data_IF_512109015780
#
_entry.id   IF_512109015780
#
_cell.length_a   1.000
_cell.length_b   1.000
_cell.length_c   1.000
_cell.angle_alpha   90.00
_cell.angle_beta   90.00
_cell.angle_gamma   90.00
#
_symmetry.space_group_name_H-M   'P 1'
#
loop_
_entity.id
_entity.type
_entity.pdbx_description
1 polymer ?
#
# COMPACT_ATOMS: atom_id res chain seq x y z
N UNK A 1 -44.91 -39.70 29.27
CA UNK A 1 -44.27 -38.70 29.47
C UNK A 1 -42.57 -38.66 29.08
N UNK A 2 -42.38 -39.31 28.13
CA UNK A 2 -40.96 -39.64 27.45
C UNK A 2 -40.80 -39.37 26.57
N UNK A 3 -41.56 -39.14 25.36
CA UNK A 3 -41.77 -38.82 24.18
C UNK A 3 -41.04 -37.30 24.05
N UNK A 4 -41.35 -36.20 24.57
CA UNK A 4 -41.13 -35.06 24.36
C UNK A 4 -39.59 -34.63 24.71
N UNK A 5 -39.28 -35.44 25.65
CA UNK A 5 -37.67 -35.20 26.16
C UNK A 5 -36.66 -35.66 25.13
N UNK A 6 -37.14 -36.76 24.71
CA UNK A 6 -35.81 -37.40 23.89
C UNK A 6 -35.83 -36.70 21.99
N UNK A 7 -37.04 -35.59 21.89
CA UNK A 7 -37.08 -35.09 20.90
C UNK A 7 -36.35 -33.48 21.05
N UNK A 8 -35.92 -33.00 22.50
CA UNK A 8 -35.36 -31.66 22.74
C UNK A 8 -34.09 -32.13 23.01
N UNK A 9 -33.85 -33.57 23.48
CA UNK A 9 -32.37 -33.79 22.97
C UNK A 9 -31.33 -33.96 22.04
N UNK A 10 -32.22 -34.72 20.53
CA UNK A 10 -31.90 -34.96 19.66
C UNK A 10 -31.85 -33.31 18.96
N UNK A 11 -32.81 -32.44 19.18
CA UNK A 11 -32.45 -31.08 18.49
C UNK A 11 -31.47 -30.04 19.54
N UNK A 12 -30.92 -30.23 20.47
CA UNK A 12 -30.02 -29.92 20.72
C UNK A 12 -28.15 -30.32 20.59
N UNK A 13 -28.46 -31.67 20.14
CA UNK A 13 -27.26 -31.91 19.64
C UNK A 13 -27.44 -31.93 17.97
N UNK A 14 -28.14 -31.81 17.27
CA UNK A 14 -28.10 -31.22 15.74
C UNK A 14 -27.76 -29.63 15.67
N UNK A 15 -28.81 -28.90 16.80
CA UNK A 15 -28.00 -27.89 16.53
C UNK A 15 -26.21 -27.69 16.69
N UNK A 16 -25.86 -28.15 18.00
CA UNK A 16 -24.22 -28.11 18.38
C UNK A 16 -23.78 -28.23 17.17
N UNK A 17 -24.17 -29.50 16.55
CA UNK A 17 -22.81 -29.74 15.53
C UNK A 17 -23.13 -28.92 14.38
N UNK A 18 -24.12 -28.61 14.15
CA UNK A 18 -24.51 -27.36 12.84
C UNK A 18 -23.06 -25.94 13.66
N UNK A 19 -23.36 -25.55 14.69
CA UNK A 19 -23.07 -24.98 15.47
C UNK A 19 -20.78 -25.36 15.14
N UNK A 20 -20.42 -26.52 15.05
CA UNK A 20 -19.12 -26.79 15.22
C UNK A 20 -18.82 -26.61 14.24
N UNK A 21 -19.47 -27.00 12.71
CA UNK A 21 -19.12 -26.99 11.77
C UNK A 21 -19.08 -25.54 10.70
N UNK A 22 -19.83 -24.45 11.28
CA UNK A 22 -19.95 -23.11 11.30
C UNK A 22 -18.34 -22.45 11.73
N UNK A 23 -17.54 -22.78 12.98
CA UNK A 23 -16.78 -22.48 13.37
C UNK A 23 -15.42 -23.29 12.59
N UNK A 24 -15.91 -24.62 12.28
CA UNK A 24 -14.57 -24.87 11.02
C UNK A 24 -14.50 -24.09 9.61
N UNK A 25 -15.73 -23.75 9.10
CA UNK A 25 -15.42 -22.59 7.52
C UNK A 25 -15.59 -21.84 7.75
N UNK A 26 -16.06 -20.97 8.62
CA UNK A 26 -15.67 -19.13 9.06
C UNK A 26 -14.85 -18.36 10.27
N UNK A 27 -14.98 -19.87 11.24
CA UNK A 27 -13.93 -19.39 12.01
C UNK A 27 -12.25 -19.64 11.34
N UNK A 28 -12.12 -20.90 10.51
CA UNK A 28 -10.93 -20.40 9.68
C UNK A 28 -10.43 -19.37 8.92
N UNK A 29 -11.11 -18.49 8.43
CA UNK A 29 -11.07 -17.67 7.52
C UNK A 29 -10.18 -16.46 8.28
N UNK A 30 -10.90 -16.27 9.38
CA UNK A 30 -9.86 -14.58 10.62
C UNK A 30 -8.62 -15.49 11.22
N UNK A 31 -9.50 -16.76 11.77
CA UNK A 31 -8.29 -17.52 12.47
C UNK A 31 -7.22 -17.47 11.35
N UNK A 32 -6.89 -17.77 9.94
CA UNK A 32 -5.69 -17.70 8.96
C UNK A 32 -5.12 -16.46 8.90
N UNK A 33 -6.20 -15.21 9.22
CA UNK A 33 -5.57 -14.18 8.75
C UNK A 33 -4.74 -13.58 9.85
N UNK A 34 -5.15 -13.83 11.07
CA UNK A 34 -4.56 -13.19 12.32
C UNK A 34 -3.04 -14.35 12.23
N UNK A 35 -2.84 -15.58 12.21
CA UNK A 35 -2.18 -16.89 12.61
C UNK A 35 -0.91 -16.29 11.81
N UNK A 36 -1.73 -15.77 10.52
CA UNK A 36 -0.36 -15.33 9.25
C UNK A 36 0.51 -13.66 9.47
N UNK A 37 0.01 -13.17 10.25
CA UNK A 37 0.80 -11.99 10.94
C UNK A 37 1.14 -12.39 11.77
N UNK A 38 1.10 -12.85 12.50
CA UNK A 38 1.87 -13.50 13.62
C UNK A 38 2.88 -14.39 13.16
N UNK A 39 2.94 -15.57 12.54
CA UNK A 39 3.90 -16.14 11.42
C UNK A 39 4.97 -15.36 10.99
N UNK A 40 4.27 -14.52 10.04
CA UNK A 40 5.49 -13.08 9.11
C UNK A 40 5.85 -12.53 10.96
N UNK A 41 5.78 -12.34 12.05
CA UNK A 41 6.47 -11.44 13.05
C UNK A 41 7.39 -12.43 13.69
N UNK A 42 7.07 -13.67 13.94
CA UNK A 42 8.04 -14.84 14.27
C UNK A 42 9.13 -15.42 13.22
N UNK A 43 9.12 -15.03 12.19
CA UNK A 43 10.18 -15.39 11.53
C UNK A 43 11.31 -13.93 11.69
N UNK A 44 11.12 -13.11 11.92
CA UNK A 44 12.00 -12.60 12.30
C UNK A 44 13.02 -12.77 13.80
N UNK A 45 13.86 -13.56 13.99
CA UNK A 45 14.15 -13.54 15.21
C UNK A 45 14.40 -12.04 15.93
N UNK A 46 14.49 -12.46 17.31
CA UNK A 46 14.80 -11.21 18.46
C UNK A 46 15.94 -10.35 18.21
N UNK A 47 16.92 -11.09 18.16
CA UNK A 47 18.04 -10.56 17.95
C UNK A 47 18.37 -10.03 16.50
N UNK A 48 17.53 -10.04 15.61
CA UNK A 48 17.85 -9.46 14.18
C UNK A 48 16.96 -8.14 14.40
N UNK A 49 16.53 -7.62 15.51
CA UNK A 49 15.35 -6.55 15.79
C UNK A 49 16.45 -5.71 16.82
N UNK A 50 17.14 -6.25 17.24
CA UNK A 50 17.77 -4.97 17.98
C UNK A 50 18.40 -3.66 16.98
N UNK A 51 17.82 -2.47 17.50
CA UNK A 51 17.98 -1.14 16.96
C UNK A 51 18.96 -0.57 17.13
N UNK A 52 20.21 -1.16 17.83
CA UNK A 52 21.34 -0.43 18.72
C UNK A 52 22.61 -0.85 17.44
N UNK A 53 22.22 -2.06 16.44
CA UNK A 53 22.86 -3.06 15.63
C UNK A 53 23.43 -1.90 14.28
N UNK A 54 24.20 -1.71 13.80
CA UNK A 54 24.05 -1.05 12.32
C UNK A 54 23.32 -2.26 11.11
N UNK A 55 22.87 -1.90 10.38
CA UNK A 55 22.19 -2.77 9.27
C UNK A 55 23.29 -3.44 8.09
N UNK A 56 22.84 -5.14 7.74
CA UNK A 56 23.41 -5.38 7.02
C UNK A 56 23.32 -4.79 5.40
N UNK A 57 24.56 -5.04 4.76
CA UNK A 57 24.39 -4.24 3.35
C UNK A 57 23.70 -5.19 2.22
N UNK A 58 23.57 -6.09 2.68
CA UNK A 58 23.12 -6.94 2.00
C UNK A 58 21.67 -7.42 1.51
N UNK A 59 21.17 -6.95 0.37
CA UNK A 59 19.29 -6.30 0.10
C UNK A 59 18.33 -7.77 0.41
N UNK A 60 19.35 -9.52 0.36
CA UNK A 60 18.34 -10.40 0.72
C UNK A 60 18.19 -10.77 2.10
N UNK A 61 18.40 -9.96 2.95
CA UNK A 61 18.06 -9.99 4.37
C UNK A 61 16.69 -9.39 4.89
N UNK A 62 16.76 -8.42 3.94
CA UNK A 62 15.24 -7.23 4.09
C UNK A 62 13.86 -8.07 2.83
N UNK A 63 14.21 -9.19 2.29
CA UNK A 63 13.54 -9.34 1.34
C UNK A 63 12.99 -10.53 1.84
N UNK A 64 11.60 -11.11 1.15
CA UNK A 64 10.43 -11.64 0.71
C UNK A 64 9.81 -11.61 0.11
N UNK A 65 9.80 -12.34 -1.31
CA UNK A 65 9.07 -12.25 -2.14
C UNK A 65 7.63 -12.60 -2.25
N UNK A 66 7.48 -13.25 -1.07
CA UNK A 66 6.06 -14.52 -0.64
C UNK A 66 5.44 -13.09 0.21
N UNK A 67 5.64 -11.88 0.71
CA UNK A 67 5.47 -11.14 1.36
C UNK A 67 4.11 -10.85 1.67
N UNK A 68 3.22 -10.86 2.09
CA UNK A 68 1.72 -10.11 2.00
C UNK A 68 1.59 -8.92 2.09
N UNK A 69 0.98 -8.03 1.05
CA UNK A 69 0.54 -6.91 1.01
C UNK A 69 -0.40 -6.83 2.47
N UNK A 70 0.12 -5.25 3.06
CA UNK A 70 -0.70 -5.23 4.58
C UNK A 70 -0.55 -3.37 4.74
N UNK A 71 -0.56 -2.62 3.86
CA UNK A 71 -0.59 -1.33 4.20
C UNK A 71 -1.65 -0.88 3.94
N UNK A 72 -1.78 0.77 4.74
CA UNK A 72 -3.21 1.20 4.42
C UNK A 72 -2.20 2.68 4.17
N UNK A 73 -3.46 3.44 2.97
CA UNK A 73 -2.46 5.15 2.68
C UNK A 73 -2.14 5.72 4.07
N UNK A 74 -2.76 5.57 5.11
CA UNK A 74 -2.62 6.03 6.48
C UNK A 74 -1.38 5.81 7.19
N UNK A 75 -0.92 4.61 7.23
CA UNK A 75 0.58 3.66 7.15
C UNK A 75 1.26 4.55 6.88
N UNK A 76 1.44 4.51 5.56
CA UNK A 76 2.30 5.40 4.27
C UNK A 76 2.45 6.94 4.63
N UNK A 77 1.36 7.63 4.99
CA UNK A 77 1.43 9.04 5.24
C UNK A 77 1.97 9.80 6.13
N UNK A 78 1.83 8.19 7.43
CA UNK A 78 2.57 8.41 8.98
C UNK A 78 3.79 8.23 9.09
N UNK A 79 4.47 7.60 7.72
CA UNK A 79 6.02 7.56 7.54
C UNK A 79 6.40 8.81 8.00
N UNK A 80 7.84 9.06 9.23
CA UNK A 80 8.52 9.90 9.17
C UNK A 80 9.72 10.02 8.71
N UNK A 81 10.46 10.82 7.89
CA UNK A 81 11.73 10.95 7.35
C UNK A 81 13.02 10.78 8.61
N UNK A 82 14.12 9.96 7.99
CA UNK A 82 15.22 9.93 9.15
C UNK A 82 14.36 9.98 10.60
N UNK A 83 13.38 9.48 11.06
CA UNK A 83 12.84 9.25 12.38
C UNK A 83 12.89 7.16 12.62
N UNK A 84 11.95 7.06 11.02
CA UNK A 84 11.72 5.58 11.55
C UNK A 84 12.52 4.78 10.44
N UNK A 85 13.21 3.74 11.39
CA UNK A 85 14.32 2.80 10.72
C UNK A 85 13.30 1.79 9.69
N UNK A 86 14.40 1.34 8.76
CA UNK A 86 13.79 0.03 7.73
C UNK A 86 13.53 -1.21 9.38
N UNK A 87 14.37 -1.26 10.16
CA UNK A 87 13.70 -2.42 11.13
C UNK A 87 12.18 -2.30 11.75
N UNK A 88 11.56 -0.96 12.19
CA UNK A 88 10.65 -0.93 12.65
C UNK A 88 9.72 -0.84 11.86
N UNK A 89 9.73 -0.65 10.18
CA UNK A 89 8.55 -0.60 9.39
C UNK A 89 9.02 -2.52 9.23
N UNK A 90 9.57 -2.99 8.96
CA UNK A 90 9.85 -4.88 9.05
C UNK A 90 8.99 -5.20 10.07
N UNK A 91 9.01 -4.69 11.07
CA UNK A 91 8.18 -5.02 12.49
C UNK A 91 6.66 -4.97 12.25
N UNK A 92 6.23 -4.06 11.12
CA UNK A 92 4.72 -3.39 11.44
C UNK A 92 4.27 -3.93 10.35
N UNK A 93 5.18 -4.53 9.35
CA UNK A 93 4.38 -4.47 7.91
C UNK A 93 5.07 -5.55 6.99
N UNK A 94 6.39 -6.67 7.43
CA UNK A 94 7.25 -7.90 7.35
C UNK A 94 8.09 -7.42 6.06
N UNK A 95 9.23 -7.95 5.34
CA UNK A 95 9.97 -7.85 4.36
C UNK A 95 9.58 -6.94 2.87
N UNK A 96 10.04 -6.46 2.81
CA UNK A 96 9.28 -5.81 1.29
C UNK A 96 9.83 -7.35 0.49
N UNK A 97 8.44 -7.28 -1.05
CA UNK A 97 8.52 -7.96 -1.93
C UNK A 97 10.27 -8.27 -2.95
N UNK A 98 10.29 -6.71 -3.41
CA UNK A 98 11.50 -6.41 -3.84
C UNK A 98 12.27 -5.31 -3.27
N UNK A 99 13.74 -6.15 -2.70
CA UNK A 99 14.85 -5.01 -2.07
C UNK A 99 16.21 -4.83 -3.10
N UNK A 100 16.59 -3.88 -3.28
CA UNK A 100 18.02 -3.37 -3.99
C UNK A 100 18.66 -2.21 -3.33
N UNK A 101 19.78 -2.79 -3.19
CA UNK A 101 20.79 -1.74 -3.06
C UNK A 101 21.03 -0.76 -4.04
N UNK A 102 21.14 0.39 -4.18
CA UNK A 102 21.81 1.45 -4.98
C UNK A 102 22.85 2.32 -4.39
N UNK A 103 23.63 2.96 -5.07
CA UNK A 103 24.26 3.74 -4.25
C UNK A 103 24.06 5.07 -3.51
N UNK A 104 22.69 5.26 -3.61
CA UNK A 104 22.15 6.63 -2.72
C UNK A 104 21.21 5.42 -1.70
N UNK A 105 21.47 4.12 -1.32
CA UNK A 105 20.90 4.00 -0.30
C UNK A 105 19.75 2.57 -0.39
N UNK A 106 19.09 2.30 -0.08
CA UNK A 106 18.59 0.87 -0.20
C UNK A 106 17.04 1.19 -0.55
N UNK A 107 16.26 0.84 -1.66
CA UNK A 107 15.39 0.79 -2.06
C UNK A 107 14.32 -0.84 -1.68
N UNK A 108 12.90 -0.34 -1.17
CA UNK A 108 12.26 -1.48 -0.91
C UNK A 108 10.85 -1.02 -1.50
N UNK A 109 10.61 -2.46 -1.85
CA UNK A 109 8.90 -2.64 -2.64
C UNK A 109 8.30 -3.36 -1.59
N UNK A 110 7.06 -3.03 -1.50
CA UNK A 110 5.92 -3.61 -1.31
C UNK A 110 5.00 -3.50 -2.04
N UNK A 111 4.64 -5.07 -3.04
CA UNK A 111 3.96 -5.29 -3.82
C UNK A 111 2.37 -5.68 -3.57
N UNK A 112 0.92 -5.75 -4.12
CA UNK A 112 0.12 -6.50 -3.55
C UNK A 112 0.01 -7.11 -4.90
N UNK A 113 0.78 -7.20 -5.89
CA UNK A 113 0.83 -8.23 -6.51
C UNK A 113 -0.03 -7.74 -8.14
N UNK A 114 -0.85 -7.25 -8.14
CA UNK A 114 -2.02 -7.12 -9.27
C UNK A 114 -0.96 -5.79 -10.31
N UNK A 115 0.03 -5.24 -9.83
CA UNK A 115 0.57 -4.25 -10.59
C UNK A 115 0.00 -2.82 -10.34
N UNK A 116 -1.37 -2.63 -9.87
CA UNK A 116 -1.69 -1.13 -9.46
C UNK A 116 -1.36 -0.56 -8.22
N UNK A 117 -1.31 -1.73 -7.55
CA UNK A 117 -0.85 -1.03 -5.99
C UNK A 117 0.61 -1.44 -5.29
N UNK A 118 1.01 -0.56 -5.11
CA UNK A 118 2.26 -0.79 -4.67
C UNK A 118 2.72 0.42 -3.64
N UNK A 119 4.05 0.27 -2.70
CA UNK A 119 4.78 1.52 -1.92
C UNK A 119 6.18 1.03 -2.51
N UNK A 120 6.50 1.74 -3.19
CA UNK A 120 8.30 2.46 -3.08
C UNK A 120 8.86 2.88 -2.08
N UNK A 121 10.07 2.24 -0.96
CA UNK A 121 10.32 3.24 0.22
C UNK A 121 11.71 3.28 -0.52
N UNK A 122 12.71 4.44 0.11
CA UNK A 122 13.81 4.54 0.11
C UNK A 122 14.16 4.75 1.43
N UNK A 123 15.68 4.14 1.85
CA UNK A 123 16.56 4.50 2.36
C UNK A 123 18.01 5.01 2.62
N UNK A 124 18.37 5.64 3.68
CA UNK A 124 19.72 5.71 3.86
C UNK A 124 20.80 5.57 4.83
N UNK A 125 21.39 5.39 5.00
CA UNK A 125 22.72 4.92 6.45
C UNK A 125 22.48 6.38 6.96
N UNK A 126 22.13 6.10 8.44
CA UNK A 126 22.30 7.01 9.62
C UNK A 126 23.57 7.10 10.10
N UNK A 127 24.53 7.93 11.05
CA UNK A 127 26.04 7.76 11.20
C UNK A 127 26.18 6.48 12.09
N UNK A 128 25.07 5.87 12.48
CA UNK A 128 24.98 4.04 13.52
C UNK A 128 25.29 2.85 12.08
N UNK A 129 25.00 3.40 11.17
CA UNK A 129 24.70 2.38 9.94
C UNK A 129 23.60 1.63 9.80
N UNK A 130 22.49 2.15 10.06
CA UNK A 130 21.13 1.77 10.33
C UNK A 130 20.14 2.88 8.81
N UNK A 131 19.53 1.41 8.02
CA UNK A 131 18.59 2.15 7.29
C UNK A 131 17.63 2.92 7.75
N UNK A 132 17.54 4.32 7.09
CA UNK A 132 16.26 5.22 8.37
C UNK A 132 15.19 6.08 7.12
N UNK A 133 14.36 5.50 7.00
CA UNK A 133 13.63 6.15 5.87
C UNK A 133 13.93 7.24 5.22
N UNK A 134 13.71 7.57 3.98
CA UNK A 134 14.26 8.75 3.51
C UNK A 134 12.73 9.68 2.42
N UNK A 135 12.00 8.46 1.97
CA UNK A 135 11.13 9.21 1.39
C UNK A 135 10.76 7.99 0.60
N UNK A 136 9.08 8.07 -0.11
CA UNK A 136 8.29 6.99 -1.08
C UNK A 136 7.67 7.30 -2.03
N UNK A 137 6.88 6.47 -2.83
CA UNK A 137 6.13 6.58 -3.24
C UNK A 137 4.73 5.66 -3.23
N UNK A 138 3.97 5.66 -2.48
CA UNK A 138 2.78 4.65 -2.66
C UNK A 138 1.95 4.82 -3.89
N UNK A 139 1.29 4.05 -4.63
CA UNK A 139 0.77 3.79 -5.79
C UNK A 139 -0.94 3.34 -5.59
N UNK A 140 -1.90 3.78 -5.81
CA UNK A 140 -3.31 3.11 -5.97
C UNK A 140 -4.42 2.95 -6.73
N UNK A 141 -5.16 2.02 -7.13
CA UNK A 141 -5.91 1.94 -7.89
C UNK A 141 -6.38 3.06 -7.46
N UNK A 142 -7.32 3.62 -9.21
CA UNK A 142 -8.81 4.56 -8.90
C UNK A 142 -10.16 3.96 -9.07
N UNK A 143 -10.95 4.02 -8.30
CA UNK A 143 -12.08 3.52 -8.44
C UNK A 143 -13.19 4.64 -9.39
N UNK A 144 -13.97 4.64 -10.44
CA UNK A 144 -14.36 4.95 -10.78
C UNK A 144 -14.17 5.04 -12.50
N UNK A 145 -12.88 4.78 -12.69
CA UNK A 145 -12.28 5.19 -13.82
C UNK A 145 -12.40 3.78 -14.52
N UNK A 146 -12.72 3.91 -16.01
CA UNK A 146 -13.08 2.89 -17.35
C UNK A 146 -11.96 2.96 -17.72
N UNK A 147 -10.97 1.63 -18.14
CA UNK A 147 -9.73 1.67 -18.40
C UNK A 147 -10.53 1.42 -19.76
N UNK A 148 -9.69 1.96 -21.21
CA UNK A 148 -10.44 1.42 -22.37
C UNK A 148 -9.41 1.84 -23.40
N UNK A 149 -9.33 0.78 -24.08
CA UNK A 149 -7.94 0.52 -24.94
C UNK A 149 -8.48 1.86 -26.28
N UNK A 150 -7.60 2.31 -27.03
CA UNK A 150 -7.52 3.35 -27.97
C UNK A 150 -8.11 4.66 -27.44
N UNK A 151 -7.72 5.20 -26.19
CA UNK A 151 -8.78 6.16 -25.71
C UNK A 151 -8.20 7.34 -26.23
N UNK A 152 -8.97 8.29 -26.66
CA UNK A 152 -9.10 9.75 -27.29
C UNK A 152 -9.29 10.92 -26.29
N UNK A 153 -8.63 11.17 -25.64
CA UNK A 153 -8.30 12.72 -24.51
C UNK A 153 -9.54 13.28 -24.58
N UNK A 154 -10.43 13.76 -23.90
CA UNK A 154 -11.28 14.56 -24.09
C UNK A 154 -11.12 15.68 -23.05
N UNK A 155 -10.04 15.97 -22.93
CA UNK A 155 -9.63 17.19 -22.40
C UNK A 155 -8.93 18.19 -22.69
N UNK A 156 -9.43 19.47 -22.55
CA UNK A 156 -9.05 20.67 -22.96
C UNK A 156 -7.79 21.09 -21.75
N UNK A 157 -6.91 21.69 -22.43
CA UNK A 157 -5.64 22.34 -22.00
C UNK A 157 -6.38 23.66 -20.78
N UNK A 158 -7.29 24.08 -20.85
CA UNK A 158 -8.40 24.95 -19.58
C UNK A 158 -8.95 24.03 -18.54
N UNK A 159 -8.96 22.48 -19.07
CA UNK A 159 -9.42 21.74 -17.72
C UNK A 159 -8.20 21.35 -17.26
N UNK A 160 -7.38 21.07 -18.13
CA UNK A 160 -5.96 20.71 -17.07
C UNK A 160 -5.43 21.40 -16.45
N UNK A 161 -5.47 22.78 -16.91
CA UNK A 161 -4.92 24.31 -16.19
C UNK A 161 -5.45 24.36 -15.03
N UNK A 162 -6.72 23.98 -14.45
CA UNK A 162 -7.71 24.39 -13.52
C UNK A 162 -7.62 22.83 -12.23
N UNK A 163 -6.66 22.04 -12.95
CA UNK A 163 -6.53 21.31 -11.87
C UNK A 163 -5.54 21.50 -10.41
N UNK A 164 -5.99 21.09 -9.26
CA UNK A 164 -5.17 21.84 -8.46
C UNK A 164 -4.65 20.37 -7.15
N UNK A 165 -3.16 20.18 -7.57
CA UNK A 165 -3.08 19.11 -6.45
C UNK A 165 -3.24 20.00 -4.84
N UNK A 166 -2.54 19.14 -3.98
CA UNK A 166 -2.96 19.47 -2.42
C UNK A 166 -1.72 20.24 -1.81
N UNK A 167 -0.79 20.19 -2.81
CA UNK A 167 0.47 20.81 -2.64
C UNK A 167 0.50 22.53 -3.07
N UNK A 168 -0.76 22.85 -3.88
CA UNK A 168 -1.21 23.62 -4.44
C UNK A 168 -2.26 24.71 -3.85
N UNK A 169 -2.25 24.35 -2.19
CA UNK A 169 -3.51 24.51 -1.47
C UNK A 169 -3.35 26.35 -1.48
N UNK A 170 -2.35 26.94 -0.75
CA UNK A 170 -2.13 28.38 -1.34
C UNK A 170 -2.89 29.34 -2.42
N UNK A 171 -3.20 28.57 -3.60
CA UNK A 171 -3.59 28.97 -4.69
C UNK A 171 -5.03 28.60 -5.05
N UNK A 172 -5.45 27.87 -3.91
CA UNK A 172 -6.76 27.51 -3.00
C UNK A 172 -7.24 26.22 -3.28
N UNK A 173 -8.57 25.38 -2.93
CA UNK A 173 -9.22 24.03 -2.74
C UNK A 173 -8.05 22.96 -3.84
N UNK A 174 -7.38 22.42 -3.19
CA UNK A 174 -6.84 21.14 -4.15
C UNK A 174 -8.49 20.44 -4.89
N UNK A 175 -8.34 20.04 -6.04
CA UNK A 175 -9.56 19.09 -7.16
C UNK A 175 -9.70 18.04 -6.33
N UNK A 176 -10.89 17.27 -6.10
CA UNK A 176 -11.12 16.36 -6.10
C UNK A 176 -11.16 15.30 -6.95
N UNK A 177 -10.32 13.98 -6.48
CA UNK A 177 -10.04 12.92 -7.33
C UNK A 177 -11.38 12.85 -7.76
N UNK A 178 -12.77 12.86 -7.17
CA UNK A 178 -13.67 12.18 -7.71
C UNK A 178 -14.65 13.05 -8.43
N UNK A 179 -14.44 14.41 -8.39
CA UNK A 179 -14.72 15.36 -9.76
C UNK A 179 -14.33 14.99 -10.61
N UNK A 180 -12.90 14.74 -11.42
CA UNK A 180 -12.36 14.83 -12.03
C UNK A 180 -12.34 13.03 -12.79
N UNK A 181 -12.74 12.18 -11.99
CA UNK A 181 -13.67 10.64 -12.53
C UNK A 181 -14.92 10.75 -12.60
N UNK A 182 -15.69 11.99 -12.10
CA UNK A 182 -17.20 12.20 -12.36
C UNK A 182 -16.86 12.73 -14.24
N UNK A 183 -15.98 13.90 -14.43
CA UNK A 183 -15.94 14.89 -15.58
C UNK A 183 -15.41 13.87 -17.03
N UNK A 184 -14.34 13.08 -16.18
CA UNK A 184 -13.76 12.41 -17.43
C UNK A 184 -13.87 10.81 -16.80
N UNK A 185 -14.65 9.69 -17.14
CA UNK A 185 -14.76 8.64 -16.51
C UNK A 185 -13.91 7.25 -16.98
N UNK A 186 -13.56 8.06 -18.40
CA UNK A 186 -12.40 7.17 -19.35
C UNK A 186 -11.31 7.21 -19.71
N UNK A 187 -10.07 6.17 -18.85
CA UNK A 187 -8.53 6.68 -19.77
C UNK A 187 -8.08 5.61 -19.99
N UNK A 188 -6.92 5.56 -20.76
CA UNK A 188 -5.85 4.88 -20.61
C UNK A 188 -5.57 3.96 -19.94
N UNK A 189 -5.06 4.61 -18.98
CA UNK A 189 -4.54 4.08 -17.61
C UNK A 189 -5.16 4.71 -16.50
N UNK A 190 -5.29 4.78 -15.22
CA UNK A 190 -5.75 5.61 -14.21
C UNK A 190 -4.90 4.62 -12.56
N UNK A 191 -4.12 5.43 -12.31
CA UNK A 191 -3.53 5.20 -11.03
C UNK A 191 -3.77 6.89 -10.23
N UNK A 192 -3.36 6.59 -9.11
CA UNK A 192 -3.44 7.27 -8.17
C UNK A 192 -1.61 7.26 -7.22
N UNK A 193 -0.93 8.63 -6.81
CA UNK A 193 0.12 8.72 -6.69
C UNK A 193 0.00 9.51 -5.27
N UNK A 194 1.12 8.88 -4.24
CA UNK A 194 1.15 9.41 -2.99
C UNK A 194 2.69 9.64 -3.32
N UNK A 195 3.21 10.98 -2.89
CA UNK A 195 4.85 10.94 -2.67
C UNK A 195 5.01 11.68 -1.52
N UNK A 196 6.56 11.91 -0.85
CA UNK A 196 6.62 12.10 0.74
C UNK A 196 8.50 11.94 -0.25
N UNK A 197 8.75 13.00 0.55
CA UNK A 197 10.27 13.43 0.62
C UNK A 197 11.02 14.31 1.11
N UNK A 198 12.37 14.06 1.42
CA UNK A 198 12.90 14.59 2.77
C UNK A 198 12.62 15.94 2.49
N UNK A 199 12.54 16.83 1.60
CA UNK A 199 12.47 18.71 1.35
C UNK A 199 11.54 19.28 1.61
N UNK A 200 10.02 18.70 1.84
CA UNK A 200 9.16 19.44 2.36
C UNK A 200 8.39 18.41 2.94
N UNK A 201 7.85 18.49 4.21
CA UNK A 201 6.74 18.11 5.33
C UNK A 201 5.68 16.73 4.09
N UNK A 202 5.89 15.30 3.59
CA UNK A 202 5.42 14.56 2.73
C UNK A 202 3.85 15.63 1.78
N UNK A 203 4.75 15.86 1.10
CA UNK A 203 4.26 16.78 0.50
C UNK A 203 3.00 16.23 -0.84
N UNK A 204 2.18 16.78 0.30
CA UNK A 204 0.65 15.87 0.04
C UNK A 204 -0.06 16.21 -1.28
N UNK A 205 0.00 14.69 -1.98
CA UNK A 205 -0.95 14.64 -2.64
C UNK A 205 -0.21 15.13 -4.22
N UNK A 206 0.41 14.84 -4.53
CA UNK A 206 0.54 14.93 -6.26
C UNK A 206 -0.24 13.47 -6.75
N UNK A 207 -1.86 14.40 -7.19
CA UNK A 207 -2.36 13.70 -7.73
C UNK A 207 -1.96 13.80 -9.74
N UNK A 208 -1.17 12.59 -9.72
CA UNK A 208 -0.74 12.37 -10.94
C UNK A 208 -2.02 11.46 -11.18
N UNK A 209 -3.02 11.59 -11.50
CA UNK A 209 -4.01 10.92 -12.86
C UNK A 209 -2.98 10.67 -13.86
N UNK A 210 -2.10 9.28 -13.70
CA UNK A 210 -1.21 8.81 -15.07
C UNK A 210 -2.29 8.91 -15.99
N UNK A 211 -3.04 9.83 -16.94
CA UNK A 211 -3.52 9.58 -18.02
C UNK A 211 -2.66 9.49 -18.81
N UNK A 212 -1.71 8.86 -19.24
CA UNK A 212 -0.81 8.70 -20.19
C UNK A 212 -1.50 8.36 -21.70
N UNK A 213 -2.13 9.64 -22.10
CA UNK A 213 -1.17 10.34 -23.42
C UNK A 213 -1.42 11.63 -23.62
N UNK A 214 -1.12 12.69 -22.80
CA UNK A 214 -1.36 14.17 -22.87
C UNK A 214 0.15 14.49 -23.12
N UNK A 215 1.39 13.77 -23.07
CA UNK A 215 2.91 14.26 -22.52
C UNK A 215 3.36 14.18 -24.05
N UNK A 216 2.76 13.64 -25.17
CA UNK A 216 3.42 13.76 -26.69
C UNK A 216 2.63 14.71 -27.56
N UNK A 217 2.50 15.51 -27.27
CA UNK A 217 1.95 16.71 -27.87
C UNK A 217 2.59 17.69 -27.41
N UNK A 218 3.29 17.72 -26.30
CA UNK A 218 4.22 18.72 -26.25
C UNK A 218 5.99 18.92 -26.49
N UNK A 219 6.15 17.21 -27.26
CA UNK A 219 7.37 17.17 -27.62
C UNK A 219 7.53 17.42 -29.54
N UNK A 220 6.43 17.40 -29.78
CA UNK A 220 6.07 17.70 -31.85
C UNK A 220 5.65 19.23 -31.71
N UNK A 221 5.44 20.11 -30.78
CA UNK A 221 5.10 21.55 -31.46
C UNK A 221 6.59 22.47 -30.54
N UNK A 222 7.69 22.20 -30.37
CA UNK A 222 8.79 23.34 -30.65
C UNK A 222 9.58 22.85 -31.94
#
# INVERSE_FOLDING_TARGET
MGQKLGRFLFTAIVVGLIGLSFFATLGGSVYRGAMKKYRLIQQVSQSDLDEDKPDSDDPKDYEDESAIYNWTEEDFENLKPKADTLRSIIKSHGKGNYVEMESSGLKVRYDRGDGNEYINLSFVKDEKGRFVYDGGTATYPVDGVTVVDNYSSDWTIEQLNRLRTKDQDYLGPATALSEVVREHPQADSAQRRIACTLQELCIRQLILIILTRIALLREHNC
#
